data_IF_459756077421
#
_entry.id   IF_459756077421
#
_cell.length_a   1.000
_cell.length_b   1.000
_cell.length_c   1.000
_cell.angle_alpha   90.00
_cell.angle_beta   90.00
_cell.angle_gamma   90.00
#
_symmetry.space_group_name_H-M   'P 1'
#
loop_
_entity.id
_entity.type
_entity.pdbx_description
1 polymer ?
#
# COMPACT_ATOMS: atom_id res chain seq x y z
N UNK A 1 -5.82 27.50 2.10
CA UNK A 1 -5.25 26.18 2.70
C UNK A 1 -3.21 26.20 2.28
N UNK A 2 -2.94 26.61 3.71
CA UNK A 2 -1.07 27.06 3.65
C UNK A 2 -0.93 25.35 3.04
N UNK A 3 -0.19 25.22 1.39
CA UNK A 3 0.55 24.35 1.25
C UNK A 3 1.93 24.35 2.30
N UNK A 4 2.26 23.25 2.62
CA UNK A 4 3.29 22.75 3.50
C UNK A 4 4.43 22.69 2.78
N UNK A 5 5.03 24.08 2.81
CA UNK A 5 6.24 23.94 2.44
C UNK A 5 7.42 23.27 3.05
N UNK A 6 7.85 22.25 2.57
CA UNK A 6 8.83 21.28 2.85
C UNK A 6 9.38 20.76 1.22
N UNK A 7 11.04 21.17 1.57
CA UNK A 7 11.95 20.37 0.71
C UNK A 7 11.89 19.08 -0.22
N UNK A 8 12.44 18.68 -1.22
CA UNK A 8 12.26 17.42 -1.31
C UNK A 8 13.13 16.68 -0.45
N UNK A 9 14.40 17.14 0.22
CA UNK A 9 15.31 16.55 0.33
C UNK A 9 15.07 16.75 2.11
N UNK A 10 14.44 17.58 2.78
CA UNK A 10 13.79 17.48 3.98
C UNK A 10 12.70 16.64 3.80
N UNK A 11 12.06 16.60 2.92
CA UNK A 11 10.99 15.35 3.24
C UNK A 11 11.64 14.00 3.56
N UNK A 12 12.84 13.89 2.63
CA UNK A 12 13.20 12.44 2.06
C UNK A 12 13.84 12.32 3.68
N UNK A 13 14.40 13.03 4.28
CA UNK A 13 15.35 12.79 5.86
C UNK A 13 14.42 12.49 6.70
N UNK A 14 13.51 13.78 6.74
CA UNK A 14 11.82 13.48 8.07
C UNK A 14 11.33 12.09 7.28
N UNK A 15 10.88 11.46 5.89
CA UNK A 15 10.55 10.24 5.75
C UNK A 15 10.78 9.38 6.34
N UNK A 16 12.68 8.85 6.20
CA UNK A 16 13.31 8.07 6.47
C UNK A 16 13.92 8.06 8.37
N UNK A 17 13.54 9.39 8.71
CA UNK A 17 13.87 9.34 10.46
C UNK A 17 11.93 8.72 10.99
N UNK A 18 10.97 8.78 10.39
CA UNK A 18 9.64 8.06 10.36
C UNK A 18 9.83 6.60 10.20
N UNK A 19 10.64 6.56 9.05
CA UNK A 19 10.30 4.59 9.28
C UNK A 19 11.18 3.81 9.95
N UNK A 20 12.49 4.74 10.60
CA UNK A 20 12.85 4.22 12.20
C UNK A 20 11.93 4.48 13.06
N UNK A 21 11.17 5.42 13.56
CA UNK A 21 10.10 5.81 14.19
C UNK A 21 9.20 4.38 14.48
N UNK A 22 8.73 3.95 13.35
CA UNK A 22 7.35 3.24 13.01
C UNK A 22 8.12 2.00 13.50
N UNK A 23 9.54 1.47 13.38
CA UNK A 23 10.12 0.06 14.03
C UNK A 23 10.89 -0.45 12.23
N UNK A 24 10.92 0.07 11.36
CA UNK A 24 11.69 -0.06 10.56
C UNK A 24 13.02 -0.84 10.53
N UNK A 25 13.62 -2.21 10.35
CA UNK A 25 14.90 -1.76 10.74
C UNK A 25 16.21 -1.68 9.58
N UNK A 26 17.24 -0.55 10.25
CA UNK A 26 18.20 -0.08 9.00
C UNK A 26 18.70 -0.91 7.80
N UNK A 27 18.43 -1.98 7.70
CA UNK A 27 18.82 -3.11 6.61
C UNK A 27 17.45 -2.79 5.84
N UNK A 28 16.33 -2.52 6.22
CA UNK A 28 15.43 -2.23 5.54
C UNK A 28 15.25 -1.06 4.66
N UNK A 29 15.62 -0.65 5.70
CA UNK A 29 15.70 1.14 5.31
C UNK A 29 16.73 1.23 3.97
N UNK A 30 17.80 0.66 4.32
CA UNK A 30 19.02 1.26 3.65
C UNK A 30 18.83 0.52 2.09
N UNK A 31 18.80 -0.89 2.19
CA UNK A 31 18.64 -2.01 1.09
C UNK A 31 17.79 -2.14 0.50
N UNK A 32 16.43 -1.15 1.06
CA UNK A 32 15.11 -1.50 0.13
C UNK A 32 14.81 -0.05 -0.54
N UNK A 33 14.21 0.71 0.54
CA UNK A 33 13.07 1.97 0.73
C UNK A 33 14.61 2.75 0.56
N UNK A 34 15.45 3.30 1.08
CA UNK A 34 16.63 4.42 0.50
C UNK A 34 16.75 4.52 -0.89
N UNK A 35 17.10 3.21 -1.45
CA UNK A 35 17.33 3.88 -3.13
C UNK A 35 16.40 3.94 -3.78
N UNK A 36 14.89 3.80 -3.93
CA UNK A 36 13.78 4.14 -3.89
C UNK A 36 13.73 5.85 -3.99
N UNK A 37 13.51 6.08 -2.80
CA UNK A 37 13.83 7.60 -2.25
C UNK A 37 14.71 8.21 -2.94
N UNK A 38 15.73 7.52 -2.87
CA UNK A 38 17.34 9.06 -3.64
C UNK A 38 16.43 8.92 -5.05
N UNK A 39 16.01 8.00 -5.78
CA UNK A 39 15.73 8.00 -7.17
C UNK A 39 14.44 9.56 -7.19
N UNK A 40 13.45 9.50 -5.93
CA UNK A 40 12.48 10.61 -6.34
C UNK A 40 12.97 11.71 -6.11
N UNK A 41 14.18 11.42 -5.15
CA UNK A 41 15.10 12.97 -4.99
C UNK A 41 16.15 13.57 -6.49
N UNK A 42 16.03 12.34 -6.79
CA UNK A 42 16.61 12.92 -8.17
C UNK A 42 15.81 13.17 -9.24
N UNK A 43 14.52 12.65 -9.45
CA UNK A 43 13.85 13.45 -10.23
C UNK A 43 13.36 14.60 -10.23
N UNK A 44 12.98 14.99 -8.83
CA UNK A 44 12.73 16.45 -8.53
C UNK A 44 13.88 16.90 -9.11
N UNK A 45 15.36 17.13 -8.69
CA UNK A 45 16.48 17.98 -8.98
C UNK A 45 16.56 17.86 -10.72
N UNK A 46 16.62 16.73 -11.01
CA UNK A 46 16.54 17.12 -12.79
C UNK A 46 15.20 18.04 -13.18
N UNK A 47 13.85 17.53 -12.69
CA UNK A 47 13.05 18.47 -13.02
C UNK A 47 13.24 20.15 -12.50
N UNK A 48 13.90 20.21 -11.75
CA UNK A 48 14.73 21.96 -11.00
C UNK A 48 13.38 22.04 -10.27
N UNK A 49 13.00 21.07 -9.55
CA UNK A 49 11.45 21.42 -8.64
C UNK A 49 11.97 21.50 -7.18
N UNK A 50 12.23 22.71 -6.26
CA UNK A 50 12.69 22.26 -5.06
C UNK A 50 12.01 21.83 -4.10
N UNK A 51 10.62 22.07 -4.05
CA UNK A 51 9.61 22.09 -3.26
C UNK A 51 8.77 20.64 -3.37
N UNK A 52 8.63 19.72 -3.04
CA UNK A 52 8.08 18.66 -2.70
C UNK A 52 6.70 19.03 -2.91
N UNK A 53 5.86 18.68 -3.80
CA UNK A 53 4.42 18.38 -4.67
C UNK A 53 4.18 17.11 -4.92
N UNK A 54 2.55 17.26 -4.45
CA UNK A 54 1.67 15.48 -4.85
C UNK A 54 1.73 15.39 -6.05
N UNK A 55 1.90 17.13 -7.16
CA UNK A 55 1.47 17.17 -8.78
C UNK A 55 2.24 16.18 -9.32
N UNK A 56 3.93 16.80 -8.96
CA UNK A 56 5.37 16.75 -9.61
C UNK A 56 5.38 15.02 -9.18
N UNK A 57 5.06 14.52 -8.20
CA UNK A 57 5.14 13.02 -7.89
C UNK A 57 3.84 12.42 -8.91
N UNK A 58 3.03 12.62 -9.40
CA UNK A 58 2.22 12.00 -10.04
C UNK A 58 2.58 12.18 -11.20
N UNK A 59 3.38 12.94 -11.88
CA UNK A 59 3.86 13.30 -13.27
C UNK A 59 5.02 12.04 -12.93
N UNK A 60 5.58 11.64 -12.18
CA UNK A 60 6.67 10.99 -11.98
C UNK A 60 5.90 9.26 -12.44
N UNK A 61 5.08 9.40 -11.68
CA UNK A 61 4.18 7.96 -11.65
C UNK A 61 3.16 7.84 -13.28
N UNK A 62 3.17 8.82 -13.96
CA UNK A 62 2.84 8.73 -15.27
C UNK A 62 3.67 8.22 -16.38
N UNK A 63 4.88 9.10 -15.75
CA UNK A 63 5.96 8.70 -17.15
C UNK A 63 6.53 7.56 -16.51
N UNK A 64 6.83 6.91 -15.42
CA UNK A 64 7.22 5.51 -15.13
C UNK A 64 6.67 4.27 -15.64
N UNK A 65 5.18 5.11 -15.42
CA UNK A 65 3.73 3.93 -16.23
C UNK A 65 3.99 3.55 -17.55
N UNK A 66 4.21 4.63 -18.45
CA UNK A 66 4.72 4.05 -19.88
C UNK A 66 5.79 3.92 -19.80
N UNK A 67 7.29 4.21 -19.49
CA UNK A 67 8.19 3.37 -19.68
C UNK A 67 8.05 2.11 -19.30
N UNK A 68 6.84 1.61 -18.37
CA UNK A 68 6.82 0.13 -18.05
C UNK A 68 6.47 -0.37 -19.19
N UNK A 69 5.13 0.64 -19.83
CA UNK A 69 4.46 -0.40 -20.85
C UNK A 69 5.08 -0.07 -22.33
N UNK A 70 6.26 0.25 -21.99
CA UNK A 70 7.26 0.28 -23.34
C UNK A 70 8.33 -0.42 -23.33
N UNK A 71 8.30 -1.46 -22.16
CA UNK A 71 9.04 -2.74 -21.65
C UNK A 71 10.54 -2.17 -20.90
N UNK A 72 11.08 -0.52 -20.95
CA UNK A 72 12.19 -0.08 -20.89
C UNK A 72 12.16 -0.22 -19.20
N UNK A 73 11.64 -0.34 -18.34
CA UNK A 73 11.95 -0.93 -16.85
C UNK A 73 11.04 -2.27 -16.58
N UNK A 74 11.55 -3.25 -15.85
CA UNK A 74 10.83 -3.81 -14.89
C UNK A 74 9.41 -3.24 -14.23
N UNK A 75 8.46 -4.01 -14.32
CA UNK A 75 7.08 -4.60 -13.25
C UNK A 75 7.67 -4.11 -11.64
N UNK A 76 8.74 -5.32 -11.26
CA UNK A 76 9.00 -5.24 -10.15
C UNK A 76 9.59 -3.86 -9.76
N UNK A 77 10.76 -2.77 -10.69
CA UNK A 77 10.95 -1.95 -10.63
C UNK A 77 9.81 -0.59 -10.39
N UNK A 78 9.34 -0.97 -11.48
CA UNK A 78 7.81 0.57 -11.09
C UNK A 78 7.20 -0.06 -10.22
N UNK A 79 6.84 -0.97 -9.26
CA UNK A 79 6.23 -1.29 -8.20
C UNK A 79 6.95 -1.06 -6.99
N UNK A 80 8.40 -0.79 -6.82
CA UNK A 80 9.08 -0.14 -5.90
C UNK A 80 8.83 1.38 -5.85
N UNK A 81 9.28 1.65 -6.67
CA UNK A 81 9.09 3.36 -7.42
C UNK A 81 7.83 3.64 -6.77
N UNK A 82 6.92 2.82 -7.27
CA UNK A 82 4.88 3.17 -6.57
C UNK A 82 4.64 3.00 -5.34
N UNK A 83 5.78 2.51 -4.79
CA UNK A 83 5.57 2.05 -2.94
C UNK A 83 5.90 3.22 -2.32
N UNK A 84 7.12 3.59 -3.35
CA UNK A 84 7.81 4.48 -1.98
C UNK A 84 7.46 5.94 -2.56
N UNK A 85 6.79 6.48 -3.67
CA UNK A 85 6.06 7.35 -3.85
C UNK A 85 4.78 7.94 -3.01
N UNK A 86 4.04 6.45 -3.21
CA UNK A 86 2.65 7.05 -2.30
C UNK A 86 2.75 6.92 -1.23
N UNK A 87 4.14 5.94 -0.21
CA UNK A 87 4.23 6.36 1.17
C UNK A 87 4.77 7.77 1.69
N UNK A 88 5.65 8.19 0.63
CA UNK A 88 6.03 9.96 0.70
C UNK A 88 4.77 10.98 0.68
N UNK A 89 4.00 10.51 -0.16
CA UNK A 89 2.74 11.23 -0.61
C UNK A 89 2.09 10.85 0.51
N UNK A 90 1.78 10.18 1.44
CA UNK A 90 1.15 9.63 2.73
C UNK A 90 1.57 10.65 4.09
N UNK A 91 2.99 10.57 3.97
CA UNK A 91 3.92 11.20 4.77
C UNK A 91 3.85 12.71 4.66
N UNK A 92 3.86 13.45 3.40
CA UNK A 92 3.40 14.78 3.33
C UNK A 92 1.98 15.25 3.75
N UNK A 93 0.90 14.46 3.58
CA UNK A 93 -0.39 14.48 3.81
C UNK A 93 -0.95 14.86 5.21
N UNK A 94 0.11 13.77 5.99
CA UNK A 94 -0.54 13.76 7.09
C UNK A 94 0.46 13.39 8.27
N UNK A 95 1.45 13.90 7.98
CA UNK A 95 3.05 14.05 8.31
C UNK A 95 3.69 12.65 9.37
N UNK A 96 2.88 11.56 9.20
CA UNK A 96 3.33 10.57 9.79
C UNK A 96 3.18 9.07 9.14
N UNK A 97 3.67 8.26 8.88
CA UNK A 97 3.81 6.97 8.22
C UNK A 97 2.14 6.38 8.81
N UNK A 98 1.82 5.67 8.39
CA UNK A 98 0.63 4.34 9.17
C UNK A 98 1.38 3.70 8.88
N UNK A 99 2.17 2.57 9.91
CA UNK A 99 2.18 1.52 10.10
C UNK A 99 0.73 0.57 9.23
N UNK A 100 0.99 0.41 7.83
CA UNK A 100 0.57 -0.20 7.24
C UNK A 100 1.64 -1.22 7.19
N UNK A 101 2.11 -1.77 8.21
CA UNK A 101 2.68 -3.09 7.71
C UNK A 101 1.30 -3.93 6.84
N UNK A 102 1.54 -4.48 6.12
CA UNK A 102 0.57 -5.67 5.40
C UNK A 102 0.22 -6.54 6.61
N UNK A 103 -0.27 -6.30 7.72
CA UNK A 103 -0.97 -7.39 8.17
C UNK A 103 -2.41 -7.07 8.34
N UNK A 104 -2.84 -6.63 7.64
CA UNK A 104 -4.13 -6.45 7.07
C UNK A 104 -4.95 -4.94 6.77
N UNK A 105 -4.76 -3.84 6.46
CA UNK A 105 -4.95 -2.60 6.01
C UNK A 105 -5.52 -3.03 4.52
N UNK A 106 -6.66 -3.38 4.62
CA UNK A 106 -7.41 -3.37 3.13
C UNK A 106 -8.22 -2.06 2.55
N UNK A 107 -7.79 -2.19 1.05
CA UNK A 107 -8.75 -1.21 0.39
C UNK A 107 -10.35 -1.09 0.27
N UNK A 108 -10.24 -2.93 0.07
CA UNK A 108 -11.17 -3.63 0.09
C UNK A 108 -12.68 -3.68 1.58
N UNK A 109 -12.92 -2.43 1.74
CA UNK A 109 -13.59 -2.55 3.18
C UNK A 109 -15.26 -3.11 2.90
N UNK A 110 -15.17 -4.08 3.56
CA UNK A 110 -16.08 -5.01 3.95
C UNK A 110 -16.94 -4.99 4.87
N UNK A 111 -18.12 -5.41 4.69
CA UNK A 111 -19.46 -5.64 6.16
C UNK A 111 -18.84 -6.63 7.50
N UNK A 112 -18.89 -6.94 8.48
CA UNK A 112 -18.72 -7.35 9.63
C UNK A 112 -18.73 -8.75 9.09
N UNK A 113 -20.57 -9.29 8.81
CA UNK A 113 -20.47 -10.28 8.10
C UNK A 113 -19.68 -11.51 7.75
N UNK A 114 -19.39 -10.09 6.10
CA UNK A 114 -18.13 -11.04 5.27
C UNK A 114 -16.45 -10.96 5.83
N UNK A 115 -16.34 -10.25 7.04
CA UNK A 115 -15.18 -10.10 7.65
C UNK A 115 -15.39 -11.75 8.32
N UNK A 116 -16.09 -12.49 9.14
CA UNK A 116 -16.25 -13.33 9.89
C UNK A 116 -16.50 -14.33 8.88
N UNK A 117 -17.12 -14.30 7.50
CA UNK A 117 -17.28 -15.48 6.79
C UNK A 117 -15.49 -15.58 6.59
N UNK A 118 -15.04 -14.70 5.95
CA UNK A 118 -13.35 -14.66 5.44
C UNK A 118 -13.16 -16.17 6.94
N UNK A 119 -12.92 -15.23 7.92
CA UNK A 119 -12.27 -15.87 9.53
C UNK A 119 -12.69 -17.14 9.16
N UNK A 120 -14.02 -17.76 9.35
CA UNK A 120 -14.73 -19.45 9.34
C UNK A 120 -13.95 -20.01 7.87
N UNK A 121 -13.89 -19.73 6.91
CA UNK A 121 -13.17 -19.97 5.42
C UNK A 121 -11.64 -20.49 5.90
N UNK A 122 -10.97 -19.31 6.65
CA UNK A 122 -10.16 -19.81 6.67
C UNK A 122 -9.33 -20.90 7.96
N UNK A 123 -10.25 -20.95 8.54
CA UNK A 123 -10.22 -21.83 9.66
C UNK A 123 -10.57 -23.28 9.08
N UNK A 124 -12.09 -23.26 8.53
CA UNK A 124 -12.30 -24.47 8.00
C UNK A 124 -11.12 -24.92 6.76
N UNK A 125 -10.54 -24.17 6.15
CA UNK A 125 -10.03 -24.96 4.93
C UNK A 125 -8.42 -24.94 5.53
N UNK A 126 -8.13 -24.94 6.91
CA UNK A 126 -6.90 -25.38 7.41
C UNK A 126 -5.38 -24.62 6.51
N UNK A 127 -5.69 -23.41 6.22
CA UNK A 127 -4.40 -23.30 5.23
C UNK A 127 -3.08 -22.76 6.04
N UNK A 128 -1.98 -23.26 5.87
CA UNK A 128 -0.51 -22.92 6.23
C UNK A 128 -0.56 -21.50 6.60
N UNK A 129 0.44 -21.07 7.52
CA UNK A 129 0.87 -19.61 8.28
C UNK A 129 1.38 -18.86 7.46
N UNK A 130 1.99 -19.26 5.80
CA UNK A 130 2.54 -18.34 5.00
C UNK A 130 1.40 -18.06 4.39
N UNK A 131 0.27 -18.60 3.60
CA UNK A 131 -1.01 -18.91 2.74
C UNK A 131 -1.81 -18.24 3.35
N UNK A 132 -2.40 -17.94 4.72
CA UNK A 132 -3.64 -17.56 5.12
C UNK A 132 -3.96 -16.15 4.48
N UNK A 133 -2.51 -15.06 4.86
CA UNK A 133 -3.01 -13.79 4.73
C UNK A 133 -3.26 -13.39 3.10
N UNK A 134 -2.73 -14.39 2.20
CA UNK A 134 -3.01 -14.57 0.08
C UNK A 134 -4.22 -14.72 -0.02
N UNK A 135 -4.83 -15.57 0.78
CA UNK A 135 -6.05 -16.23 0.37
C UNK A 135 -7.14 -15.17 1.40
N UNK A 136 -7.07 -14.79 2.35
CA UNK A 136 -7.79 -13.84 3.12
C UNK A 136 -7.82 -12.16 1.95
N UNK A 137 -7.00 -11.95 1.65
CA UNK A 137 -7.23 -10.68 0.74
C UNK A 137 -8.03 -11.12 -0.78
N UNK A 138 -7.71 -12.69 -0.88
CA UNK A 138 -8.37 -12.62 -2.66
C UNK A 138 -9.95 -12.20 -2.45
N UNK A 139 -10.09 -13.65 -1.45
CA UNK A 139 -11.57 -13.22 -0.62
C UNK A 139 -12.11 -12.39 -0.29
N UNK A 140 -11.65 -11.32 0.07
CA UNK A 140 -11.56 -10.20 0.78
C UNK A 140 -12.11 -9.07 -0.54
N UNK A 141 -11.32 -9.29 -1.13
CA UNK A 141 -11.53 -8.48 -2.62
C UNK A 141 -12.52 -8.86 -3.25
N UNK A 142 -12.95 -10.40 -3.43
CA UNK A 142 -14.58 -11.04 -4.57
C UNK A 142 -15.61 -10.69 -3.74
N UNK A 143 -15.61 -10.68 -2.38
CA UNK A 143 -16.59 -10.34 -1.24
C UNK A 143 -17.07 -8.65 -1.51
N UNK A 144 -15.90 -7.56 -1.54
CA UNK A 144 -16.11 -6.73 -1.68
C UNK A 144 -16.68 -6.19 -3.11
N UNK A 145 -16.48 -7.48 -4.29
CA UNK A 145 -16.85 -6.86 -5.87
C UNK A 145 -18.27 -7.20 -5.31
N UNK A 146 -18.87 -8.20 -4.67
CA UNK A 146 -20.77 -9.01 -4.38
C UNK A 146 -21.19 -7.69 -3.45
N UNK A 147 -20.82 -7.18 -2.59
CA UNK A 147 -21.29 -6.13 -1.88
C UNK A 147 -21.67 -4.86 -2.46
N UNK A 148 -20.36 -4.78 -3.39
CA UNK A 148 -21.07 -3.53 -4.54
C UNK A 148 -22.03 -3.63 -5.85
N UNK A 149 -21.94 -4.91 -5.58
CA UNK A 149 -23.25 -5.26 -6.98
C UNK A 149 -24.66 -5.69 -6.48
N UNK A 150 -24.42 -5.18 -4.72
CA UNK A 150 -26.03 -5.08 -3.66
C UNK A 150 -25.82 -6.69 -3.18
N UNK A 151 -25.17 -7.79 -3.37
CA UNK A 151 -24.97 -8.98 -2.74
C UNK A 151 -24.90 -9.57 -1.48
N UNK A 152 -25.41 -9.31 -0.36
CA UNK A 152 -25.36 -8.97 1.05
C UNK A 152 -25.35 -10.54 1.65
N UNK A 153 -24.46 -10.91 1.91
CA UNK A 153 -24.63 -12.11 2.55
C UNK A 153 -25.71 -12.14 3.56
N UNK A 154 -26.80 -12.74 3.94
CA UNK A 154 -27.67 -12.70 4.65
C UNK A 154 -27.19 -13.96 5.49
N UNK A 155 -26.63 -13.83 6.62
CA UNK A 155 -26.33 -15.27 7.43
C UNK A 155 -27.99 -15.72 7.65
N UNK A 156 -28.11 -16.92 6.95
CA UNK A 156 -29.29 -17.62 7.43
C UNK A 156 -28.22 -18.87 8.59
N UNK A 157 -29.07 -18.80 10.37
CA UNK A 157 -28.02 -19.61 10.87
C UNK A 157 -29.33 -21.27 10.36
N UNK A 158 -28.25 -21.57 9.27
CA UNK A 158 -28.18 -23.25 9.15
C UNK A 158 -27.96 -23.96 10.51
N UNK A 159 -28.87 -24.56 10.91
CA UNK A 159 -28.46 -25.32 12.30
C UNK A 159 -27.86 -26.31 11.60
N UNK A 160 -26.74 -26.65 12.34
CA UNK A 160 -25.89 -28.42 11.57
C UNK A 160 -26.56 -29.19 12.27
N UNK A 161 -27.61 -29.97 12.08
CA UNK A 161 -28.06 -30.94 12.42
C UNK A 161 -27.01 -31.87 12.36
N UNK A 162 -26.18 -32.68 13.16
CA UNK A 162 -25.24 -33.88 13.43
C UNK A 162 -26.47 -35.03 13.22
N UNK A 163 -26.32 -35.46 11.87
CA UNK A 163 -26.88 -36.96 11.68
C UNK A 163 -25.67 -37.99 10.84
#
# INVERSE_FOLDING_TARGET
MEQNKVTINELAVNFVAELRRIGYSERTIYQTIYRSVRHVVKYFETAGVTFYSLETALEMLVQYKERRELGEISDTYFRQIRSAINRMNEFFITGSLQINSNKHGTIYKISSENENLIDRFIVWKDYGTNTKDDVRWVVRKYLFYMEQQGHMTKMVNIPVSLG
#
